data_IF_383677249272
#
_entry.id   IF_383677249272
#
_cell.length_a   1.000
_cell.length_b   1.000
_cell.length_c   1.000
_cell.angle_alpha   90.00
_cell.angle_beta   90.00
_cell.angle_gamma   90.00
#
_symmetry.space_group_name_H-M   'P 1'
#
loop_
_entity.id
_entity.type
_entity.pdbx_description
1 polymer ?
#
# COMPACT_ATOMS: atom_id res chain seq x y z
N UNK A 1 47.11 -23.15 10.14
CA UNK A 1 47.55 -22.13 11.50
C UNK A 1 47.77 -20.86 11.10
N UNK A 2 47.17 -19.91 10.81
CA UNK A 2 47.62 -18.83 10.41
C UNK A 2 47.26 -17.92 11.78
N UNK A 3 48.75 -17.16 11.33
CA UNK A 3 48.93 -16.12 12.93
C UNK A 3 48.93 -14.23 12.64
N UNK A 4 47.91 -14.17 13.21
CA UNK A 4 47.07 -12.29 12.51
C UNK A 4 48.02 -11.86 13.78
N UNK A 5 48.73 -10.76 13.10
CA UNK A 5 49.34 -9.95 13.83
C UNK A 5 48.78 -8.47 13.95
N UNK A 6 47.97 -8.53 15.04
CA UNK A 6 47.36 -7.11 15.27
C UNK A 6 48.35 -5.81 15.37
N UNK A 7 47.87 -4.66 15.10
CA UNK A 7 48.83 -3.59 14.96
C UNK A 7 49.41 -2.94 15.87
N UNK A 8 48.66 -3.73 17.49
CA UNK A 8 49.17 -3.15 18.98
C UNK A 8 50.32 -4.27 19.03
N UNK A 9 50.93 -4.99 18.45
CA UNK A 9 52.04 -5.53 18.59
C UNK A 9 51.53 -6.84 19.43
N UNK A 10 50.04 -7.28 19.52
CA UNK A 10 49.70 -8.79 20.10
C UNK A 10 49.55 -9.84 18.99
N UNK A 11 49.37 -10.85 18.67
CA UNK A 11 49.41 -12.44 18.10
C UNK A 11 48.36 -13.32 18.58
N UNK A 12 47.37 -13.35 17.59
CA UNK A 12 46.12 -14.50 18.09
C UNK A 12 46.25 -15.29 17.06
N UNK A 13 46.73 -16.75 17.93
CA UNK A 13 46.50 -17.83 17.22
C UNK A 13 45.05 -18.15 16.78
N UNK A 14 44.61 -18.01 15.55
CA UNK A 14 43.60 -18.67 15.01
C UNK A 14 43.28 -20.02 14.30
N UNK A 15 43.11 -21.00 15.44
CA UNK A 15 43.26 -22.08 14.51
C UNK A 15 41.17 -22.45 14.00
N UNK A 16 41.40 -22.40 12.94
CA UNK A 16 40.47 -22.77 12.30
C UNK A 16 39.80 -24.27 12.25
N UNK A 17 38.87 -24.85 13.45
CA UNK A 17 38.14 -26.03 13.72
C UNK A 17 37.22 -26.44 12.51
N UNK A 18 37.25 -26.99 11.23
CA UNK A 18 35.82 -27.09 10.94
C UNK A 18 34.98 -27.71 11.50
N UNK A 19 34.03 -27.68 12.08
CA UNK A 19 33.17 -28.11 12.49
C UNK A 19 32.96 -29.74 12.25
N UNK A 20 32.89 -30.77 13.26
CA UNK A 20 32.64 -32.27 12.41
C UNK A 20 31.60 -32.40 11.57
N UNK A 21 31.30 -33.21 10.64
CA UNK A 21 30.17 -32.87 9.47
C UNK A 21 28.93 -33.77 10.27
N UNK A 22 28.21 -33.32 9.79
CA UNK A 22 26.88 -33.98 10.39
C UNK A 22 26.37 -35.33 9.78
N UNK A 23 25.63 -36.14 9.99
CA UNK A 23 25.35 -37.60 9.06
C UNK A 23 24.81 -37.02 8.18
N UNK A 24 24.05 -35.92 7.91
CA UNK A 24 23.21 -35.54 6.37
C UNK A 24 24.34 -34.64 5.64
N UNK A 25 25.09 -33.73 6.08
CA UNK A 25 26.78 -33.41 5.28
C UNK A 25 27.16 -34.51 4.61
N UNK A 26 27.50 -35.82 5.40
CA UNK A 26 28.46 -36.51 4.76
C UNK A 26 27.42 -37.38 4.08
N UNK A 27 26.54 -37.30 3.84
CA UNK A 27 25.37 -37.99 2.78
C UNK A 27 25.57 -37.41 1.80
N UNK A 28 25.53 -35.83 2.14
CA UNK A 28 24.85 -34.91 1.13
C UNK A 28 26.66 -34.56 0.34
N UNK A 29 27.49 -35.30 0.96
CA UNK A 29 28.58 -34.85 0.49
C UNK A 29 29.79 -36.12 -0.38
N UNK A 30 27.95 -37.44 -0.30
CA UNK A 30 29.12 -38.50 -0.70
C UNK A 30 29.07 -38.49 -2.26
N UNK A 31 28.15 -37.95 -2.72
CA UNK A 31 28.23 -37.41 -4.62
C UNK A 31 29.36 -36.55 -4.85
N UNK A 32 30.58 -35.99 -4.21
CA UNK A 32 31.51 -35.44 -4.52
C UNK A 32 32.77 -35.81 -3.82
N UNK A 33 32.81 -37.43 -3.32
CA UNK A 33 34.36 -37.42 -3.45
C UNK A 33 34.96 -38.03 -4.00
N UNK A 34 34.27 -38.10 -4.80
CA UNK A 34 35.29 -38.83 -6.20
C UNK A 34 35.43 -37.83 -6.86
N UNK A 35 35.48 -36.48 -7.13
CA UNK A 35 34.96 -35.63 -7.95
C UNK A 35 36.66 -35.02 -7.95
N UNK A 36 37.48 -34.64 -8.46
CA UNK A 36 38.45 -33.80 -9.39
C UNK A 36 38.32 -32.17 -8.78
N UNK A 37 39.55 -31.61 -7.94
CA UNK A 37 39.02 -30.35 -7.42
C UNK A 37 38.60 -29.07 -8.89
N UNK A 38 38.49 -29.46 -9.90
CA UNK A 38 38.41 -29.43 -11.10
C UNK A 38 36.86 -29.09 -11.00
N UNK A 39 36.48 -30.33 -11.16
CA UNK A 39 34.97 -31.18 -11.63
C UNK A 39 34.19 -30.57 -10.22
N UNK A 40 34.71 -30.35 -9.21
CA UNK A 40 34.27 -29.87 -7.86
C UNK A 40 34.00 -27.98 -8.09
N UNK A 41 34.93 -27.15 -8.68
CA UNK A 41 35.18 -25.74 -8.92
C UNK A 41 34.06 -25.58 -10.11
N UNK A 42 33.84 -26.45 -11.26
CA UNK A 42 33.21 -26.83 -12.22
C UNK A 42 31.14 -26.79 -11.72
N UNK A 43 31.20 -27.64 -11.04
CA UNK A 43 30.02 -27.63 -10.04
C UNK A 43 29.37 -26.33 -9.53
N UNK A 44 30.41 -25.81 -8.75
CA UNK A 44 29.96 -24.72 -7.71
C UNK A 44 29.58 -23.25 -8.43
N UNK A 45 30.61 -23.18 -9.89
CA UNK A 45 29.86 -21.91 -10.68
C UNK A 45 28.92 -22.53 -11.20
N UNK A 46 28.69 -23.57 -11.55
CA UNK A 46 27.24 -23.72 -12.63
C UNK A 46 26.27 -23.95 -11.13
N UNK A 47 26.13 -24.39 -9.99
CA UNK A 47 25.26 -23.96 -8.84
C UNK A 47 25.15 -22.86 -8.55
N UNK A 48 26.33 -21.35 -8.42
CA UNK A 48 26.06 -20.26 -8.42
C UNK A 48 25.71 -19.14 -9.20
N UNK A 49 25.74 -20.05 -10.54
CA UNK A 49 25.24 -19.26 -11.50
C UNK A 49 23.10 -19.68 -11.91
N UNK A 50 23.38 -21.09 -11.53
CA UNK A 50 21.93 -21.44 -11.37
C UNK A 50 20.69 -20.68 -10.35
N UNK A 51 22.06 -20.81 -8.92
CA UNK A 51 21.65 -19.88 -8.09
C UNK A 51 21.20 -18.17 -8.16
N UNK A 52 21.95 -17.54 -9.02
CA UNK A 52 22.21 -16.05 -9.71
C UNK A 52 20.46 -15.58 -10.40
N UNK A 53 20.18 -17.18 -11.62
CA UNK A 53 19.28 -17.46 -12.35
C UNK A 53 17.93 -17.55 -11.45
N UNK A 54 17.61 -18.63 -10.72
CA UNK A 54 16.59 -18.46 -9.94
C UNK A 54 16.50 -17.14 -9.04
N UNK A 55 17.35 -16.41 -8.60
CA UNK A 55 16.96 -15.40 -7.92
C UNK A 55 16.87 -14.33 -9.05
N UNK A 56 17.56 -14.46 -9.95
CA UNK A 56 16.77 -12.83 -11.07
C UNK A 56 15.24 -13.56 -11.25
N UNK A 57 15.11 -14.32 -12.00
CA UNK A 57 13.16 -14.86 -12.39
C UNK A 57 12.78 -14.97 -10.98
N UNK A 58 12.89 -14.81 -9.33
CA UNK A 58 11.94 -14.91 -8.77
C UNK A 58 11.66 -13.58 -8.38
N UNK A 59 12.20 -12.00 -8.76
CA UNK A 59 12.72 -10.76 -8.54
C UNK A 59 11.77 -10.30 -9.59
N UNK A 60 11.79 -10.91 -11.05
CA UNK A 60 10.88 -10.96 -12.60
C UNK A 60 9.42 -11.02 -11.73
N UNK A 61 9.06 -12.51 -11.59
CA UNK A 61 7.79 -12.58 -10.68
C UNK A 61 7.66 -11.78 -9.53
N UNK A 62 8.05 -11.35 -8.89
CA UNK A 62 7.51 -10.49 -8.03
C UNK A 62 6.95 -9.04 -8.23
N UNK A 63 8.16 -8.58 -9.55
CA UNK A 63 7.67 -7.16 -10.11
C UNK A 63 6.73 -7.58 -11.11
N UNK A 64 6.11 -8.83 -11.99
CA UNK A 64 4.98 -8.80 -12.82
C UNK A 64 3.45 -8.94 -11.39
N UNK A 65 4.02 -9.91 -10.64
CA UNK A 65 2.54 -10.01 -9.83
C UNK A 65 2.31 -8.72 -8.83
N UNK A 66 3.46 -7.99 -8.69
CA UNK A 66 3.10 -6.38 -7.78
C UNK A 66 2.03 -5.63 -8.91
N UNK A 67 3.05 -5.40 -9.93
CA UNK A 67 1.94 -5.10 -11.52
C UNK A 67 0.86 -5.72 -11.80
N UNK A 68 0.89 -6.43 -11.98
CA UNK A 68 -0.78 -7.34 -12.48
C UNK A 68 -1.72 -6.75 -10.91
N UNK A 69 -1.38 -6.82 -9.64
CA UNK A 69 -1.57 -6.29 -8.43
C UNK A 69 -2.24 -5.16 -8.03
N UNK A 70 -1.06 -4.02 -8.98
CA UNK A 70 -1.32 -2.91 -8.97
C UNK A 70 -2.62 -2.76 -10.34
N UNK A 71 -2.22 -2.99 -10.96
CA UNK A 71 -3.43 -3.17 -12.38
C UNK A 71 -4.50 -3.06 -12.14
N UNK A 72 -4.87 -4.78 -11.45
CA UNK A 72 -5.99 -4.79 -10.86
C UNK A 72 -6.79 -4.25 -9.68
N UNK A 73 -5.57 -4.05 -8.49
CA UNK A 73 -6.51 -2.68 -7.72
C UNK A 73 -6.96 -1.04 -8.62
N UNK A 74 -6.33 -0.74 -10.04
CA UNK A 74 -7.07 0.19 -10.29
C UNK A 74 -8.29 0.08 -11.35
N UNK A 75 -8.42 -1.23 -11.83
CA UNK A 75 -9.39 -1.76 -12.44
C UNK A 75 -10.46 -1.28 -11.45
N UNK A 76 -10.55 -2.36 -10.75
CA UNK A 76 -11.67 -2.37 -9.84
C UNK A 76 -11.68 -1.12 -9.02
N UNK A 77 -11.08 -0.17 -8.70
CA UNK A 77 -11.77 0.98 -8.27
C UNK A 77 -12.34 1.86 -9.09
N UNK A 78 -11.64 1.81 -10.78
CA UNK A 78 -12.64 2.21 -11.89
C UNK A 78 -13.68 1.96 -12.24
N UNK A 79 -13.79 0.43 -11.79
CA UNK A 79 -15.07 0.14 -11.54
C UNK A 79 -16.32 0.13 -10.49
N UNK A 80 -16.07 0.32 -9.55
CA UNK A 80 -17.02 0.88 -8.21
C UNK A 80 -16.92 2.48 -8.15
N UNK A 81 -16.61 3.14 -8.87
CA UNK A 81 -16.26 4.83 -9.45
C UNK A 81 -17.77 4.74 -10.34
N UNK A 82 -18.09 3.73 -11.21
CA UNK A 82 -19.47 3.79 -11.98
C UNK A 82 -20.51 3.73 -11.09
N UNK A 83 -21.42 4.51 -11.31
CA UNK A 83 -22.64 4.34 -10.61
C UNK A 83 -23.55 3.11 -10.66
N UNK A 84 -23.61 1.64 -10.95
CA UNK A 84 -24.32 0.48 -11.02
C UNK A 84 -25.65 0.68 -12.31
N UNK A 85 -25.92 0.44 -12.75
CA UNK A 85 -27.30 0.26 -13.29
C UNK A 85 -28.76 0.67 -12.98
N UNK A 86 -29.51 0.90 -12.87
CA UNK A 86 -30.43 1.45 -12.36
C UNK A 86 -30.63 1.80 -10.87
N UNK A 87 -29.21 2.03 -10.35
CA UNK A 87 -28.63 2.95 -8.95
C UNK A 87 -28.46 4.29 -8.83
N UNK A 88 -29.47 5.36 -8.37
CA UNK A 88 -29.04 6.59 -8.56
C UNK A 88 -28.28 7.15 -7.23
N UNK A 89 -27.16 8.58 -7.52
CA UNK A 89 -26.53 8.80 -5.85
C UNK A 89 -27.60 9.29 -5.16
N UNK A 90 -27.89 9.12 -4.30
CA UNK A 90 -28.52 10.02 -2.98
C UNK A 90 -28.22 11.59 -3.10
N UNK A 91 -29.02 12.28 -3.11
CA UNK A 91 -29.51 13.84 -3.11
C UNK A 91 -28.47 14.22 -2.50
N UNK A 92 -28.59 14.07 -0.73
CA UNK A 92 -27.39 14.75 -0.01
C UNK A 92 -26.05 14.31 -0.45
N UNK A 93 -25.95 13.47 -1.76
CA UNK A 93 -23.97 13.23 -2.36
C UNK A 93 -24.23 13.35 -3.04
N UNK A 94 -25.23 14.26 -4.01
CA UNK A 94 -25.13 14.84 -5.01
C UNK A 94 -24.25 16.01 -5.03
N UNK A 95 -25.17 16.36 -3.72
CA UNK A 95 -25.04 17.90 -3.11
C UNK A 95 -23.77 18.31 -2.96
N UNK A 96 -23.58 17.77 -1.60
CA UNK A 96 -21.86 17.32 -1.06
C UNK A 96 -20.79 17.28 -2.34
N UNK A 97 -21.19 16.11 -3.00
CA UNK A 97 -19.98 16.39 -4.05
C UNK A 97 -19.88 17.57 -5.51
N UNK A 98 -21.13 18.45 -5.51
CA UNK A 98 -20.92 19.40 -6.43
C UNK A 98 -20.13 20.46 -5.60
N UNK A 99 -20.87 20.32 -4.24
CA UNK A 99 -20.30 21.53 -3.27
C UNK A 99 -18.78 21.18 -3.39
N UNK A 100 -18.10 20.30 -2.70
CA UNK A 100 -17.18 19.88 -2.93
C UNK A 100 -16.50 20.47 -4.33
N UNK A 101 -16.64 20.06 -5.08
CA UNK A 101 -16.05 20.56 -6.57
C UNK A 101 -16.17 22.43 -6.77
N UNK A 102 -16.83 22.66 -7.03
CA UNK A 102 -17.35 23.71 -6.72
C UNK A 102 -16.43 25.04 -6.20
N UNK A 103 -16.02 23.86 -5.12
CA UNK A 103 -14.51 24.81 -4.18
C UNK A 103 -13.32 24.04 -4.45
N UNK A 104 -13.39 23.27 -5.15
CA UNK A 104 -11.81 22.86 -5.78
C UNK A 104 -11.03 21.95 -4.79
N UNK A 105 -11.96 21.32 -4.02
CA UNK A 105 -12.01 20.03 -3.58
C UNK A 105 -11.98 18.58 -4.26
N UNK A 106 -11.23 17.71 -4.21
CA UNK A 106 -11.60 16.19 -4.71
C UNK A 106 -12.52 15.37 -4.49
N UNK A 107 -13.02 15.25 -5.18
CA UNK A 107 -13.74 13.67 -4.51
C UNK A 107 -13.76 12.42 -5.09
N UNK A 108 -13.79 10.88 -4.65
CA UNK A 108 -14.04 9.77 -4.93
C UNK A 108 -15.02 9.08 -4.64
N UNK A 109 -15.95 8.44 -5.42
CA UNK A 109 -16.49 7.57 -5.19
C UNK A 109 -16.78 5.81 -5.06
N UNK A 110 -17.66 4.99 -4.45
CA UNK A 110 -16.69 3.43 -4.52
C UNK A 110 -18.16 2.93 -4.37
N UNK A 111 -19.46 2.19 -5.15
CA UNK A 111 -20.64 1.33 -4.83
C UNK A 111 -19.47 -0.08 -4.67
N UNK A 112 -20.37 -0.56 -3.41
CA UNK A 112 -20.23 -2.11 -3.17
C UNK A 112 -21.26 -2.53 -2.95
N UNK A 113 -21.24 -3.88 -3.66
CA UNK A 113 -22.74 -4.76 -3.61
C UNK A 113 -22.88 -5.29 -2.19
N UNK A 114 -23.89 -5.44 -1.50
CA UNK A 114 -24.03 -5.86 0.01
C UNK A 114 -25.81 -6.87 0.41
N UNK A 115 -25.10 -8.05 0.13
CA UNK A 115 -26.64 -8.76 -0.31
C UNK A 115 -27.02 -8.98 -1.65
N UNK A 116 -28.31 -9.22 -1.60
CA UNK A 116 -28.82 -9.15 -3.16
C UNK A 116 -29.74 -7.72 -3.39
N UNK A 117 -29.97 -7.33 -2.60
CA UNK A 117 -31.18 -6.16 -3.17
C UNK A 117 -30.25 -4.61 -2.15
N UNK A 118 -28.96 -4.90 -1.96
CA UNK A 118 -28.36 -3.42 -0.91
C UNK A 118 -26.78 -3.08 -1.64
N UNK A 119 -26.58 -2.31 -1.65
CA UNK A 119 -25.42 -1.47 -2.07
C UNK A 119 -25.30 -0.93 -1.32
N UNK A 120 -23.58 -0.63 -0.53
CA UNK A 120 -22.88 0.36 0.09
C UNK A 120 -22.21 1.39 -1.16
N UNK A 121 -22.31 2.65 -0.53
CA UNK A 121 -21.68 3.77 -1.13
C UNK A 121 -21.15 4.31 -0.49
N UNK A 122 -19.07 4.21 -0.53
CA UNK A 122 -18.69 5.22 -0.24
C UNK A 122 -17.91 6.21 -0.63
N UNK A 123 -18.00 7.52 -0.32
CA UNK A 123 -17.60 8.66 -0.68
C UNK A 123 -16.30 9.25 0.16
N UNK A 124 -15.50 9.25 -0.23
CA UNK A 124 -14.02 10.54 0.55
C UNK A 124 -13.90 11.83 -0.56
N UNK A 125 -13.89 12.78 0.30
CA UNK A 125 -14.27 13.93 -0.15
C UNK A 125 -12.20 14.77 0.75
N UNK A 126 -11.75 15.60 -0.01
CA UNK A 126 -10.71 16.24 0.57
C UNK A 126 -9.76 17.07 -0.57
N UNK A 127 -9.28 17.18 0.62
CA UNK A 127 -7.95 18.51 -0.11
C UNK A 127 -6.75 18.51 0.93
N UNK A 128 -5.84 18.61 0.10
CA UNK A 128 -4.15 18.87 0.63
C UNK A 128 -4.52 20.71 1.36
N UNK A 129 -3.42 20.73 2.79
CA UNK A 129 -3.72 21.91 3.06
C UNK A 129 -2.47 22.98 2.42
N UNK A 130 -3.45 24.16 2.27
CA UNK A 130 -2.95 25.29 1.71
C UNK A 130 -1.36 25.92 2.82
N UNK A 131 -0.97 26.70 2.76
CA UNK A 131 0.15 27.80 3.49
C UNK A 131 -0.56 28.62 4.36
N UNK A 132 -1.93 28.57 3.78
CA UNK A 132 -3.08 30.06 4.54
C UNK A 132 -3.39 29.50 5.21
N UNK A 133 -3.59 27.87 5.80
CA UNK A 133 -4.64 27.05 6.51
C UNK A 133 -4.33 26.98 7.77
N UNK A 134 -3.05 28.07 8.35
CA UNK A 134 -2.09 27.96 9.33
C UNK A 134 -3.05 28.13 11.44
N UNK A 135 -2.59 27.11 11.73
CA UNK A 135 -1.68 26.55 12.23
C UNK A 135 -2.35 25.29 11.63
N UNK A 136 -2.10 24.22 11.19
CA UNK A 136 -2.22 22.89 10.74
C UNK A 136 -1.04 21.78 10.92
N UNK A 137 -1.34 20.84 11.75
CA UNK A 137 0.12 19.69 12.16
C UNK A 137 -0.45 18.84 11.04
N UNK A 138 -1.51 18.57 9.94
CA UNK A 138 -1.82 17.46 9.16
C UNK A 138 -1.69 17.84 7.99
N UNK A 139 -1.04 17.64 6.92
CA UNK A 139 -1.20 17.69 5.71
C UNK A 139 -2.28 17.81 4.50
N UNK A 140 -3.61 17.34 5.17
CA UNK A 140 -4.80 17.00 4.40
C UNK A 140 -5.95 17.37 4.93
N UNK A 141 -6.72 17.96 4.57
CA UNK A 141 -8.53 17.61 4.90
C UNK A 141 -8.75 16.58 3.87
N UNK A 142 -9.65 15.37 4.96
CA UNK A 142 -10.22 14.15 4.38
C UNK A 142 -11.33 13.87 5.20
N UNK A 143 -12.38 13.26 4.59
CA UNK A 143 -13.56 12.79 4.73
C UNK A 143 -14.23 11.16 4.20
N UNK A 144 -14.01 10.79 4.95
CA UNK A 144 -14.92 9.30 4.36
C UNK A 144 -16.02 9.05 5.10
N UNK A 145 -17.25 8.97 4.00
CA UNK A 145 -18.42 8.98 4.39
C UNK A 145 -19.16 7.65 3.56
N UNK A 146 -20.60 6.94 4.43
CA UNK A 146 -20.53 5.97 3.55
C UNK A 146 -22.29 5.73 4.23
N UNK A 147 -22.99 5.37 2.88
CA UNK A 147 -24.25 5.22 2.70
C UNK A 147 -24.71 3.38 2.29
N UNK A 148 -25.45 3.38 3.42
CA UNK A 148 -26.43 2.09 2.84
C UNK A 148 -27.59 2.61 1.79
N UNK A 149 -27.38 1.75 0.62
CA UNK A 149 -28.81 2.21 -0.28
C UNK A 149 -29.50 0.61 -0.25
N UNK A 150 -30.68 1.08 -0.91
CA UNK A 150 -31.87 0.02 -1.41
C UNK A 150 -32.82 0.62 -1.77
N UNK A 151 -32.73 0.30 -3.24
CA UNK A 151 -34.02 1.18 -4.13
C UNK A 151 -35.00 1.83 -3.58
N UNK A 152 -34.67 2.78 -3.78
CA UNK A 152 -35.70 3.75 -3.51
C UNK A 152 -35.37 5.01 -1.98
N UNK A 153 -34.53 4.41 -1.47
CA UNK A 153 -33.85 4.67 -0.32
C UNK A 153 -32.17 4.99 0.50
N UNK A 154 -31.67 5.55 0.56
CA UNK A 154 -30.31 5.53 1.00
C UNK A 154 -30.43 6.38 2.30
N UNK A 155 -29.71 5.78 3.37
CA UNK A 155 -29.17 6.42 4.46
C UNK A 155 -27.75 6.07 4.22
N UNK A 156 -26.83 6.86 5.61
CA UNK A 156 -25.98 7.63 5.67
C UNK A 156 -25.89 6.04 7.18
N UNK A 157 -24.63 5.44 6.85
CA UNK A 157 -23.94 4.43 7.94
C UNK A 157 -22.93 5.30 8.97
N UNK A 158 -23.42 5.21 9.63
CA UNK A 158 -22.58 5.98 10.94
C UNK A 158 -22.18 7.33 10.65
N UNK A 159 -21.07 7.72 11.87
CA UNK A 159 -21.26 8.91 11.63
C UNK A 159 -20.09 9.50 10.04
N UNK A 160 -19.33 8.13 10.04
CA UNK A 160 -18.26 8.34 8.84
C UNK A 160 -16.92 8.86 9.71
N UNK A 161 -15.72 8.99 8.86
CA UNK A 161 -14.24 9.19 9.35
C UNK A 161 -14.18 10.73 9.12
N UNK A 162 -13.24 11.20 9.74
CA UNK A 162 -12.54 12.35 9.47
C UNK A 162 -10.64 12.34 9.85
N UNK A 163 -10.32 13.22 8.56
CA UNK A 163 -8.82 13.39 9.29
C UNK A 163 -8.79 14.96 8.40
N UNK A 164 -8.46 15.84 9.59
CA UNK A 164 -8.46 17.59 9.48
C UNK A 164 -6.67 17.65 9.75
N UNK A 165 -6.22 19.17 9.27
CA UNK A 165 -4.75 19.22 9.59
C UNK A 165 -4.58 19.34 11.17
N UNK A 166 -6.10 20.08 12.23
CA UNK A 166 -5.87 20.13 13.44
C UNK A 166 -5.56 18.66 14.10
N UNK A 167 -6.03 17.55 13.43
CA UNK A 167 -6.53 16.53 13.88
C UNK A 167 -6.26 15.31 13.02
N UNK A 168 -4.24 15.46 13.05
CA UNK A 168 -4.64 14.13 11.65
C UNK A 168 -4.32 12.95 11.88
N UNK A 169 -4.89 12.03 12.84
CA UNK A 169 -5.28 10.77 13.13
C UNK A 169 -6.57 10.61 12.56
N UNK A 170 -7.46 9.61 12.53
CA UNK A 170 -8.90 9.44 11.90
C UNK A 170 -9.56 9.23 13.23
N UNK A 171 -10.56 10.60 13.42
CA UNK A 171 -11.66 10.59 14.42
C UNK A 171 -12.88 10.32 13.56
N UNK A 172 -13.56 10.62 14.54
CA UNK A 172 -15.27 10.11 13.75
C UNK A 172 -15.65 11.80 12.95
N UNK A 173 -16.28 11.58 11.77
CA UNK A 173 -16.50 12.72 10.72
C UNK A 173 -17.66 13.45 11.43
N UNK A 174 -17.36 14.93 11.32
CA UNK A 174 -18.68 15.65 11.45
C UNK A 174 -19.90 15.85 11.06
N UNK A 175 -20.96 16.04 11.10
CA UNK A 175 -22.31 16.75 10.36
C UNK A 175 -22.01 16.86 9.21
N UNK A 176 -22.79 16.39 8.20
CA UNK A 176 -22.78 16.70 6.54
C UNK A 176 -23.09 18.55 6.28
N UNK A 177 -23.59 18.69 7.63
CA UNK A 177 -24.03 20.65 7.41
C UNK A 177 -22.33 21.01 8.12
N UNK A 178 -21.69 20.68 8.57
CA UNK A 178 -20.58 20.93 9.48
C UNK A 178 -19.61 21.13 8.17
N UNK A 179 -19.61 19.77 7.77
CA UNK A 179 -18.97 19.49 6.46
C UNK A 179 -18.77 20.76 5.11
N UNK A 180 -20.08 20.82 4.65
CA UNK A 180 -20.52 21.99 3.54
C UNK A 180 -19.35 23.25 4.49
N UNK A 181 -19.99 23.87 5.67
CA UNK A 181 -19.27 24.72 6.04
C UNK A 181 -17.76 24.86 5.70
N UNK A 182 -17.29 24.12 6.10
CA UNK A 182 -15.39 23.42 6.23
C UNK A 182 -15.08 23.95 4.59
N UNK A 183 -15.82 23.01 3.98
CA UNK A 183 -15.85 23.08 2.61
C UNK A 183 -15.82 24.87 2.34
N UNK A 184 -16.26 25.51 2.66
CA UNK A 184 -16.61 26.90 2.45
C UNK A 184 -15.75 27.30 2.20
N UNK A 185 -15.25 27.51 3.82
CA UNK A 185 -14.45 28.20 4.72
C UNK A 185 -13.20 28.23 4.43
N UNK A 186 -12.50 26.79 3.79
CA UNK A 186 -11.34 26.47 3.36
C UNK A 186 -11.55 26.28 1.74
N UNK A 187 -11.59 27.03 0.76
CA UNK A 187 -11.97 26.65 -0.84
C UNK A 187 -10.52 25.72 -1.15
N UNK A 188 -10.69 25.23 -2.22
CA UNK A 188 -8.94 25.58 -3.29
C UNK A 188 -9.42 26.16 -4.04
N UNK A 189 -8.64 27.18 -4.28
CA UNK A 189 -8.48 27.84 -5.44
C UNK A 189 -6.84 27.59 -5.99
N UNK A 190 -7.29 26.27 -7.26
CA UNK A 190 -5.87 25.97 -7.73
C UNK A 190 -5.40 27.12 -8.55
N UNK A 191 -4.09 28.33 -7.61
CA UNK A 191 -3.52 29.06 -8.32
C UNK A 191 -2.85 28.44 -9.48
N UNK A 192 -3.58 29.00 -10.72
CA UNK A 192 -3.09 28.85 -12.12
C UNK A 192 -1.21 28.45 -12.07
N UNK A 193 -0.96 27.20 -12.39
CA UNK A 193 0.35 26.37 -12.82
C UNK A 193 0.02 26.08 -14.36
#
# INVERSE_FOLDING_TARGET
MKRVLHPDGTADRVEFHDRPQTADEAQAFAKYRDLSPLELMRQLRTAEWNADVAQSERDQWKAIAHRTQTELAQAERRLAAITPDGWELPRAVQELLAHAESHGWRSARAWTPRGTDGMLLKIVIGRDTLPSDAPSRGTQWRFKLTWSCVPGSARRAGAGLARTPDRPQWHDAPSLRKIHALISDHPYSAGSA
#
